data_IF_039058984450
#
_entry.id   IF_039058984450
#
_cell.length_a   1.000
_cell.length_b   1.000
_cell.length_c   1.000
_cell.angle_alpha   90.00
_cell.angle_beta   90.00
_cell.angle_gamma   90.00
#
_symmetry.space_group_name_H-M   'P 1'
#
loop_
_entity.id
_entity.type
_entity.pdbx_description
1 polymer ?
#
# COMPACT_ATOMS: atom_id res chain seq x y z
N UNK A 1 -1.68 -11.07 -12.68
CA UNK A 1 -0.99 -9.87 -11.55
C UNK A 1 -2.25 -10.44 -10.11
N UNK A 2 -1.17 -11.06 -9.37
CA UNK A 2 -1.57 -10.88 -7.57
C UNK A 2 -2.26 -9.90 -7.13
N UNK A 3 -3.65 -10.50 -6.34
CA UNK A 3 -3.55 -9.28 -5.60
C UNK A 3 -3.24 -7.95 -4.46
N UNK A 4 -2.27 -8.74 -4.17
CA UNK A 4 -0.98 -8.20 -3.31
C UNK A 4 -0.43 -7.45 -4.67
N UNK A 5 0.37 -7.71 -5.29
CA UNK A 5 0.74 -6.78 -6.50
C UNK A 5 -0.12 -5.72 -7.11
N UNK A 6 -1.38 -5.86 -7.42
CA UNK A 6 -2.80 -4.89 -7.59
C UNK A 6 -2.22 -3.69 -6.33
N UNK A 7 -2.73 -4.02 -5.15
CA UNK A 7 -2.33 -3.08 -3.88
C UNK A 7 -1.24 -2.07 -3.62
N UNK A 8 0.19 -3.12 -4.17
CA UNK A 8 1.50 -2.52 -4.36
C UNK A 8 1.82 -1.55 -5.38
N UNK A 9 1.34 -1.98 -6.43
CA UNK A 9 1.34 -1.10 -7.88
C UNK A 9 0.50 0.12 -7.55
N UNK A 10 -1.00 0.02 -6.90
CA UNK A 10 -1.67 0.79 -6.87
C UNK A 10 -1.35 2.47 -5.42
N UNK A 11 -0.17 1.75 -4.42
CA UNK A 11 0.47 2.40 -3.71
C UNK A 11 1.34 3.44 -4.38
N UNK A 12 2.02 2.76 -5.24
CA UNK A 12 3.52 3.25 -5.63
C UNK A 12 2.62 4.33 -6.65
N UNK A 13 1.70 4.14 -7.37
CA UNK A 13 0.88 4.78 -8.21
C UNK A 13 0.44 6.53 -8.06
N UNK A 14 0.05 5.61 -6.76
CA UNK A 14 -0.20 7.05 -5.34
C UNK A 14 0.39 7.75 -5.08
N UNK A 15 1.76 7.02 -4.84
CA UNK A 15 3.21 7.69 -4.77
C UNK A 15 3.34 8.96 -5.33
N UNK A 16 3.08 8.32 -6.65
CA UNK A 16 3.59 9.77 -8.02
C UNK A 16 2.62 10.59 -8.28
N UNK A 17 1.39 10.35 -7.78
CA UNK A 17 0.42 11.52 -8.47
C UNK A 17 0.13 12.10 -6.65
N UNK A 18 0.12 11.86 -5.16
CA UNK A 18 0.28 12.83 -4.35
C UNK A 18 0.81 11.92 -3.63
N UNK A 19 2.83 12.40 -3.82
CA UNK A 19 3.62 11.71 -3.43
C UNK A 19 4.06 12.26 -1.37
N UNK A 20 3.11 13.43 -1.24
CA UNK A 20 3.04 14.28 -0.02
C UNK A 20 2.07 13.87 0.78
N UNK A 21 0.84 13.51 0.42
CA UNK A 21 -0.03 13.12 1.08
C UNK A 21 0.10 12.10 2.17
N UNK A 22 -0.80 12.36 3.39
CA UNK A 22 -0.42 11.48 4.96
C UNK A 22 -0.88 9.88 4.40
N UNK A 23 -0.51 8.77 4.84
CA UNK A 23 -1.16 7.31 4.90
C UNK A 23 -0.70 6.88 6.56
N UNK A 24 -2.00 6.25 6.80
CA UNK A 24 -1.84 6.04 8.29
C UNK A 24 -1.91 4.75 8.32
N UNK A 25 -0.44 4.24 8.95
CA UNK A 25 -0.40 3.05 9.28
C UNK A 25 -0.40 2.31 10.92
N UNK A 26 -1.30 1.49 11.13
CA UNK A 26 -1.22 1.95 12.92
C UNK A 26 -0.98 3.37 13.56
N UNK A 27 -0.21 3.10 14.24
CA UNK A 27 0.57 4.55 15.50
C UNK A 27 1.47 5.38 14.33
N UNK A 28 1.75 4.96 13.17
CA UNK A 28 2.72 5.90 12.71
C UNK A 28 2.14 6.18 11.02
N UNK A 29 2.10 7.46 11.15
CA UNK A 29 2.17 8.46 9.85
C UNK A 29 3.51 8.61 8.33
N UNK A 30 2.81 8.20 7.31
CA UNK A 30 4.03 8.27 6.37
C UNK A 30 3.34 9.44 5.37
N UNK A 31 4.10 9.65 4.37
CA UNK A 31 3.71 10.08 3.40
C UNK A 31 3.73 9.40 2.56
N UNK A 32 3.08 8.92 0.92
CA UNK A 32 2.59 8.06 -0.04
C UNK A 32 4.37 7.51 -0.39
N UNK A 33 4.96 8.80 -1.13
CA UNK A 33 6.45 8.79 -1.17
C UNK A 33 6.88 7.79 -0.26
N UNK A 34 6.60 7.71 1.00
CA UNK A 34 7.76 7.29 1.98
C UNK A 34 7.73 6.13 2.33
N UNK A 35 6.26 5.75 2.45
CA UNK A 35 5.68 4.11 1.91
C UNK A 35 5.93 3.88 0.85
N UNK A 36 5.84 4.27 -0.30
CA UNK A 36 6.65 3.45 -1.18
C UNK A 36 8.13 3.37 -1.46
N UNK A 37 8.83 4.17 -0.70
CA UNK A 37 10.36 3.44 -0.28
C UNK A 37 10.30 2.86 0.30
N UNK A 38 9.74 2.71 1.68
CA UNK A 38 9.63 1.75 2.88
C UNK A 38 9.39 -0.18 1.69
N UNK A 39 8.30 0.15 0.91
CA UNK A 39 7.85 -1.16 0.07
C UNK A 39 8.86 -1.46 -0.98
N UNK A 40 9.95 -0.64 -1.39
CA UNK A 40 10.54 -1.06 -2.04
C UNK A 40 11.92 -1.58 -1.57
N UNK A 41 12.64 -0.90 -0.20
CA UNK A 41 13.60 -1.22 0.50
C UNK A 41 12.87 -2.15 1.27
N UNK A 42 12.04 -2.93 1.49
CA UNK A 42 11.47 -3.88 2.46
C UNK A 42 12.70 -4.50 3.38
N UNK A 43 13.43 -5.24 2.18
CA UNK A 43 14.46 -6.19 2.98
C UNK A 43 15.82 -5.61 4.08
N UNK A 44 15.78 -4.59 3.67
CA UNK A 44 17.23 -3.71 4.38
C UNK A 44 16.11 -3.19 5.74
N UNK A 45 14.80 -3.06 6.28
CA UNK A 45 13.93 -2.42 7.29
C UNK A 45 14.10 -3.22 8.46
N UNK A 46 13.80 -2.60 9.67
CA UNK A 46 14.19 -3.46 10.76
C UNK A 46 12.14 -4.05 10.76
N UNK A 47 12.67 -5.28 12.30
CA UNK A 47 12.20 -5.67 12.11
C UNK A 47 10.67 -5.72 12.93
N UNK A 48 10.57 -4.88 13.43
CA UNK A 48 9.11 -3.47 13.83
C UNK A 48 8.83 -3.42 12.40
N UNK A 49 9.42 -2.39 11.59
CA UNK A 49 8.64 -1.52 10.86
C UNK A 49 8.50 -2.51 9.81
N UNK A 50 9.08 -3.71 9.55
CA UNK A 50 8.09 -4.74 8.21
C UNK A 50 7.63 -5.46 8.71
N UNK A 51 7.14 -5.54 10.00
CA UNK A 51 5.94 -5.81 10.81
C UNK A 51 4.66 -5.29 10.49
N UNK A 52 5.14 -4.02 11.16
CA UNK A 52 3.62 -3.05 10.83
C UNK A 52 3.35 -3.17 9.42
N UNK A 53 4.18 -2.60 7.94
CA UNK A 53 3.73 -2.78 6.75
C UNK A 53 2.82 -4.05 6.71
N UNK A 54 3.88 -5.04 7.23
CA UNK A 54 3.07 -6.48 6.24
C UNK A 54 1.95 -6.45 7.18
N UNK A 55 1.66 -6.12 8.58
CA UNK A 55 0.13 -6.12 9.01
C UNK A 55 -0.90 -5.44 8.15
N UNK A 56 -0.36 -3.92 7.70
CA UNK A 56 -1.23 -2.97 6.95
C UNK A 56 -1.15 -3.58 5.68
N UNK A 57 -0.73 -4.36 4.71
CA UNK A 57 -0.86 -4.86 3.48
C UNK A 57 -1.95 -5.84 3.74
N UNK A 58 -1.67 -6.94 4.65
CA UNK A 58 -2.20 -7.83 5.16
C UNK A 58 -4.18 -7.09 5.59
N UNK A 59 -4.02 -6.25 5.98
CA UNK A 59 -5.52 -5.95 6.41
C UNK A 59 -5.87 -4.71 4.91
N UNK A 60 -4.81 -4.10 4.51
CA UNK A 60 -5.36 -3.80 2.57
C UNK A 60 -5.92 -4.78 1.72
N UNK A 61 -5.38 -6.31 1.79
CA UNK A 61 -5.36 -7.48 1.11
C UNK A 61 -7.18 -7.81 1.70
N UNK A 62 -7.55 -7.97 2.97
CA UNK A 62 -8.03 -8.26 3.67
C UNK A 62 -9.53 -7.36 3.05
N UNK A 63 -9.27 -6.13 2.82
CA UNK A 63 -10.48 -4.82 2.44
C UNK A 63 -10.48 -5.00 0.90
N UNK A 64 -9.61 -5.09 0.10
CA UNK A 64 -9.63 -5.59 -1.59
C UNK A 64 -10.36 -6.83 -1.37
N UNK A 65 -10.64 -8.10 -0.73
CA UNK A 65 -11.60 -8.62 -0.99
C UNK A 65 -12.50 -8.96 -0.45
N UNK A 66 -12.83 -8.44 0.82
CA UNK A 66 -14.38 -8.03 1.22
C UNK A 66 -15.13 -6.99 1.17
N UNK A 67 -14.36 -5.65 0.70
CA UNK A 67 -15.32 -4.22 0.05
C UNK A 67 -14.82 -4.18 -1.16
N UNK A 68 -15.93 -4.35 -2.07
CA UNK A 68 -16.00 -3.95 -3.84
C UNK A 68 -15.48 -2.68 -4.09
N UNK A 69 -16.25 -1.74 -3.39
CA UNK A 69 -15.60 -0.05 -3.75
C UNK A 69 -14.49 0.15 -3.70
N UNK A 70 -13.75 -0.27 -2.48
CA UNK A 70 -12.12 -0.41 -2.30
C UNK A 70 -11.56 -1.59 -3.30
N UNK A 71 -11.75 -1.92 -4.03
CA UNK A 71 -11.71 -3.00 -4.45
C UNK A 71 -11.09 -2.46 -6.12
N UNK A 72 -12.43 -2.07 -6.44
CA UNK A 72 -12.59 -1.49 -7.54
C UNK A 72 -11.93 -0.33 -8.06
N UNK A 73 -11.54 1.12 -6.68
CA UNK A 73 -10.90 1.91 -6.61
C UNK A 73 -9.13 1.32 -6.84
N UNK A 74 -8.52 0.26 -6.36
CA UNK A 74 -7.29 0.12 -6.27
C UNK A 74 -6.95 -0.31 -8.22
N UNK A 75 -7.60 -1.68 -7.99
CA UNK A 75 -7.66 -1.86 -9.70
C UNK A 75 -7.76 -0.84 -11.02
N UNK A 76 -8.65 0.32 -10.46
CA UNK A 76 -8.45 1.21 -11.40
C UNK A 76 -7.22 2.58 -11.25
N UNK A 77 -6.27 2.62 -10.25
CA UNK A 77 -5.51 2.90 -9.90
C UNK A 77 -3.74 2.32 -10.61
N UNK A 78 -4.14 0.94 -10.33
CA UNK A 78 -3.59 -0.13 -10.74
C UNK A 78 -3.16 -0.57 -12.24
N UNK A 79 -4.55 0.16 -13.16
CA UNK A 79 -4.64 -0.03 -14.47
C UNK A 79 -5.02 -1.33 -14.92
N UNK A 80 -5.66 -2.42 -13.57
CA UNK A 80 -6.57 -3.47 -14.02
C UNK A 80 -7.90 -3.22 -14.31
N UNK A 81 -8.32 -3.89 -15.57
CA UNK A 81 -9.67 -3.69 -15.72
C UNK A 81 -10.22 -4.99 -14.98
#
# INVERSE_FOLDING_TARGET
MKESEILIKAFKLEAQRKPYERIFIGFKTYTYKEFASLLDNHQKLDKETKKLIQSFLNQALKMFRENEEFRNRMKMLAGVK
#
